data_IF_775123457336
#
_entry.id   IF_775123457336
#
_cell.length_a   1.000
_cell.length_b   1.000
_cell.length_c   1.000
_cell.angle_alpha   90.00
_cell.angle_beta   90.00
_cell.angle_gamma   90.00
#
_symmetry.space_group_name_H-M   'P 1'
#
loop_
_entity.id
_entity.type
_entity.pdbx_description
1 polymer ?
#
# COMPACT_ATOMS: atom_id res chain seq x y z
N UNK A 1 -6.82 -19.78 -27.36
CA UNK A 1 -7.17 -18.49 -26.86
C UNK A 1 -8.02 -18.99 -25.73
N UNK A 2 -7.08 -19.08 -24.46
CA UNK A 2 -7.57 -19.11 -23.08
C UNK A 2 -8.56 -17.78 -23.11
N UNK A 3 -9.73 -18.21 -22.32
CA UNK A 3 -10.44 -16.94 -21.87
C UNK A 3 -10.13 -16.61 -20.93
N UNK A 4 -9.44 -15.77 -20.79
CA UNK A 4 -8.88 -14.81 -19.39
C UNK A 4 -10.45 -14.11 -19.07
N UNK A 5 -10.72 -14.98 -17.51
CA UNK A 5 -11.87 -14.82 -16.71
C UNK A 5 -12.01 -12.99 -16.18
N UNK A 6 -12.88 -12.72 -16.45
CA UNK A 6 -13.00 -11.29 -16.02
C UNK A 6 -13.09 -10.99 -14.42
N UNK A 7 -13.33 -12.48 -13.83
CA UNK A 7 -12.82 -12.40 -12.65
C UNK A 7 -11.54 -12.32 -11.91
N UNK A 8 -10.41 -13.08 -12.23
CA UNK A 8 -9.31 -12.76 -12.24
C UNK A 8 -8.42 -11.36 -12.37
N UNK A 9 -9.43 -10.34 -13.21
CA UNK A 9 -9.02 -9.12 -13.64
C UNK A 9 -9.45 -7.99 -12.29
N UNK A 10 -10.50 -8.29 -11.60
CA UNK A 10 -11.29 -7.74 -10.64
C UNK A 10 -10.85 -8.02 -9.37
N UNK A 11 -10.80 -9.18 -8.84
CA UNK A 11 -9.48 -9.18 -7.98
C UNK A 11 -8.04 -8.73 -7.76
N UNK A 12 -7.18 -9.01 -8.81
CA UNK A 12 -6.15 -8.50 -8.92
C UNK A 12 -6.17 -6.69 -9.26
N UNK A 13 -7.39 -6.16 -9.62
CA UNK A 13 -7.45 -4.44 -9.76
C UNK A 13 -7.93 -4.31 -8.32
N UNK A 14 -8.57 -4.96 -7.36
CA UNK A 14 -8.83 -4.71 -6.24
C UNK A 14 -7.61 -4.50 -5.17
N UNK A 15 -6.73 -5.63 -5.83
CA UNK A 15 -5.63 -5.80 -4.80
C UNK A 15 -4.38 -4.17 -5.26
N UNK A 16 -4.71 -4.03 -6.42
CA UNK A 16 -3.69 -3.30 -7.22
C UNK A 16 -4.35 -1.50 -6.58
N UNK A 17 -5.54 -1.35 -5.98
CA UNK A 17 -5.94 -0.39 -5.36
C UNK A 17 -5.94 0.08 -3.92
N UNK A 18 -5.96 -1.15 -3.54
CA UNK A 18 -5.19 -1.30 -1.59
C UNK A 18 -3.88 -1.29 -1.69
N UNK A 19 -3.01 -1.48 -2.19
CA UNK A 19 -1.76 -1.26 -2.41
C UNK A 19 -1.29 -0.04 -3.02
N UNK A 20 -1.99 0.57 -3.72
CA UNK A 20 -2.37 2.17 -4.14
C UNK A 20 -2.48 2.78 -2.75
N UNK A 21 -3.74 2.74 -2.28
CA UNK A 21 -4.46 3.32 -1.11
C UNK A 21 -3.41 3.10 -0.05
N UNK A 22 -2.80 2.40 0.21
CA UNK A 22 -1.70 2.15 1.45
C UNK A 22 -0.24 2.33 0.73
N UNK A 23 0.15 2.52 -0.33
CA UNK A 23 1.14 3.75 -0.01
C UNK A 23 0.86 4.98 -0.18
N UNK A 24 -0.10 5.70 -0.70
CA UNK A 24 -0.81 7.08 -0.32
C UNK A 24 -0.47 7.04 1.44
N UNK A 25 -1.38 6.49 2.23
CA UNK A 25 -1.69 6.50 3.72
C UNK A 25 0.42 6.24 4.37
N UNK A 26 1.11 5.41 3.71
CA UNK A 26 2.24 5.01 4.19
C UNK A 26 3.17 6.98 3.79
N UNK A 27 2.87 7.24 3.28
CA UNK A 27 3.84 8.45 2.10
C UNK A 27 3.37 10.05 3.36
N UNK A 28 1.89 9.94 3.70
CA UNK A 28 1.44 10.63 4.84
C UNK A 28 1.88 10.25 6.34
N UNK A 29 1.90 8.72 6.58
CA UNK A 29 2.28 8.40 7.86
C UNK A 29 3.62 8.82 8.23
N UNK A 30 3.71 9.05 9.29
CA UNK A 30 5.12 9.79 9.38
C UNK A 30 6.10 8.86 10.58
N UNK A 31 5.07 7.68 10.95
CA UNK A 31 5.75 7.00 11.92
C UNK A 31 7.24 6.66 12.16
N UNK A 32 8.08 6.70 13.03
CA UNK A 32 9.33 6.47 13.35
C UNK A 32 10.48 6.46 12.24
N UNK A 33 10.06 7.08 11.71
CA UNK A 33 11.07 7.11 10.79
C UNK A 33 12.42 8.10 10.91
N UNK A 34 13.65 7.65 11.31
CA UNK A 34 14.96 8.43 11.88
C UNK A 34 15.12 10.05 11.55
N UNK A 35 14.11 10.20 10.24
CA UNK A 35 14.01 11.71 9.94
C UNK A 35 12.26 11.57 9.48
N UNK A 36 11.93 12.48 10.00
CA UNK A 36 10.16 12.89 9.76
C UNK A 36 10.09 13.59 8.45
N UNK A 37 9.16 13.02 7.55
CA UNK A 37 8.58 14.27 7.38
C UNK A 37 7.84 15.52 7.60
N UNK A 38 7.91 15.30 8.79
CA UNK A 38 6.93 16.37 9.23
C UNK A 38 7.78 17.06 10.53
N UNK A 39 7.32 18.85 10.76
CA UNK A 39 8.42 19.35 11.49
C UNK A 39 8.41 18.70 12.78
N UNK A 40 9.58 18.37 13.74
CA UNK A 40 9.44 18.21 14.66
C UNK A 40 8.91 18.78 15.86
N UNK A 41 8.68 20.06 15.56
CA UNK A 41 8.03 21.08 16.83
C UNK A 41 6.32 21.27 16.64
N UNK A 42 5.47 20.43 15.14
CA UNK A 42 4.68 20.20 15.27
C UNK A 42 4.10 18.84 14.76
N UNK A 43 4.91 17.80 14.85
CA UNK A 43 4.90 16.20 14.80
C UNK A 43 3.53 15.64 14.94
N UNK A 44 3.24 16.38 16.55
CA UNK A 44 2.49 15.29 17.52
C UNK A 44 1.02 16.36 17.36
N UNK A 45 0.97 17.67 16.30
CA UNK A 45 -0.05 19.01 16.38
C UNK A 45 -1.22 18.42 15.21
N UNK A 46 -2.53 17.94 15.98
CA UNK A 46 -3.17 17.63 15.49
C UNK A 46 -4.96 18.75 15.16
N UNK A 47 -5.41 18.51 14.83
CA UNK A 47 -6.92 19.44 14.66
C UNK A 47 -7.69 18.52 15.49
N UNK A 48 -8.41 19.62 16.32
CA UNK A 48 -9.33 18.57 17.31
C UNK A 48 -10.46 17.93 17.03
N UNK A 49 -10.87 16.74 16.95
CA UNK A 49 -11.55 16.03 16.43
C UNK A 49 -13.22 16.40 16.89
N UNK A 50 -13.09 16.76 17.82
CA UNK A 50 -14.44 17.21 18.54
C UNK A 50 -15.11 17.69 17.42
N UNK A 51 -15.14 18.03 16.39
CA UNK A 51 -15.90 18.23 15.07
C UNK A 51 -16.78 17.04 14.71
N UNK A 52 -15.65 16.35 14.25
CA UNK A 52 -16.10 14.82 13.72
C UNK A 52 -17.60 14.45 14.29
N UNK A 53 -18.14 13.67 13.95
CA UNK A 53 -19.28 12.72 14.18
C UNK A 53 -18.11 11.34 14.88
N UNK A 54 -18.37 10.27 15.52
CA UNK A 54 -18.55 9.08 16.03
C UNK A 54 -18.43 8.36 14.56
N UNK A 55 -18.45 8.23 13.75
CA UNK A 55 -19.05 7.84 12.84
C UNK A 55 -17.81 7.80 11.58
N UNK A 56 -17.61 9.14 11.76
CA UNK A 56 -16.39 9.28 10.88
C UNK A 56 -15.14 8.97 11.49
N UNK A 57 -15.28 8.89 13.06
CA UNK A 57 -13.81 8.79 13.84
C UNK A 57 -13.78 7.26 13.57
N UNK A 58 -14.68 6.41 13.87
CA UNK A 58 -14.32 5.13 13.61
C UNK A 58 -14.05 4.83 12.49
N UNK A 59 -14.66 5.47 11.38
CA UNK A 59 -14.20 4.74 9.73
C UNK A 59 -12.45 5.50 9.92
N UNK A 60 -12.09 6.09 10.00
CA UNK A 60 -10.83 6.45 9.86
C UNK A 60 -9.77 5.92 10.64
N UNK A 61 -10.26 5.27 11.67
CA UNK A 61 -9.43 4.39 12.87
C UNK A 61 -9.72 2.91 11.60
N UNK A 62 -10.83 2.76 11.53
CA UNK A 62 -10.83 1.21 10.86
C UNK A 62 -9.66 1.59 9.50
N UNK A 63 -9.64 2.25 8.61
CA UNK A 63 -8.84 2.34 7.85
C UNK A 63 -7.06 2.24 8.04
N UNK A 64 -7.96 3.33 8.98
CA UNK A 64 -5.64 3.19 9.35
C UNK A 64 -5.20 1.89 9.94
N UNK A 65 -6.03 0.99 10.76
CA UNK A 65 -5.78 -0.39 11.55
C UNK A 65 -5.34 -1.12 10.16
N UNK A 66 -6.44 -1.10 8.66
CA UNK A 66 -6.43 -1.68 7.71
C UNK A 66 -5.21 -1.57 6.92
N UNK A 67 -4.64 -0.24 6.95
CA UNK A 67 -3.19 0.25 6.37
C UNK A 67 -2.16 -0.25 6.98
N UNK A 68 -2.36 -0.67 8.21
CA UNK A 68 -1.31 -0.88 8.94
C UNK A 68 -0.78 -2.46 8.93
N UNK A 69 -2.19 -2.84 8.80
CA UNK A 69 -1.99 -4.80 8.53
C UNK A 69 -1.47 -4.72 6.61
N UNK A 70 -1.67 -3.73 6.15
CA UNK A 70 -0.89 -4.04 4.81
C UNK A 70 0.47 -3.50 4.76
N UNK A 71 0.90 -2.60 5.59
CA UNK A 71 2.12 -2.68 5.84
C UNK A 71 2.93 -3.89 6.67
N UNK A 72 2.54 -4.46 7.52
CA UNK A 72 2.91 -5.59 8.18
C UNK A 72 3.16 -6.99 6.85
N UNK A 73 1.92 -6.69 6.12
CA UNK A 73 2.06 -7.56 4.81
C UNK A 73 3.23 -7.10 3.84
N UNK A 74 3.19 -5.95 3.66
CA UNK A 74 4.73 -5.53 3.03
C UNK A 74 6.34 -5.90 3.84
N UNK A 75 6.07 -5.94 4.89
CA UNK A 75 7.16 -6.49 5.62
C UNK A 75 7.47 -7.95 6.05
N UNK A 76 6.13 -8.75 5.69
CA UNK A 76 6.54 -10.30 5.60
C UNK A 76 7.04 -10.73 4.37
N UNK A 77 7.07 -9.82 2.95
CA UNK A 77 7.82 -10.48 1.67
C UNK A 77 8.83 -9.99 1.46
N UNK A 78 9.58 -10.59 0.66
CA UNK A 78 11.15 -10.25 0.13
C UNK A 78 11.42 -9.23 -0.31
N UNK A 79 12.00 -8.29 -0.42
CA UNK A 79 12.74 -6.78 -0.09
C UNK A 79 12.84 -6.72 -1.71
N UNK A 80 12.67 -7.56 -2.32
CA UNK A 80 12.78 -7.68 -3.89
C UNK A 80 10.94 -7.32 -4.81
N UNK A 81 10.23 -8.07 -3.76
CA UNK A 81 8.75 -7.98 -4.20
C UNK A 81 7.94 -6.80 -3.61
N UNK A 82 8.64 -5.82 -2.39
CA UNK A 82 8.15 -4.84 -1.73
C UNK A 82 8.70 -3.57 -2.58
N UNK A 83 10.24 -4.24 -3.38
CA UNK A 83 10.96 -3.09 -4.16
C UNK A 83 9.69 -2.92 -5.38
N UNK A 84 9.32 -4.33 -6.06
CA UNK A 84 9.02 -4.28 -7.01
C UNK A 84 7.14 -3.26 -7.14
N UNK A 85 6.19 -3.74 -6.10
CA UNK A 85 5.47 -2.89 -5.95
C UNK A 85 5.14 -1.66 -5.30
N UNK A 86 6.18 -1.28 -4.21
CA UNK A 86 6.63 0.34 -4.36
C UNK A 86 6.94 0.80 -5.85
N UNK A 87 7.20 0.28 -6.44
CA UNK A 87 7.96 1.45 -7.87
C UNK A 87 6.80 1.19 -8.88
N UNK A 88 5.88 0.20 -8.82
CA UNK A 88 4.17 0.23 -9.69
C UNK A 88 3.40 1.09 -9.14
N UNK A 89 3.47 1.50 -7.70
CA UNK A 89 2.72 2.50 -6.98
C UNK A 89 3.18 3.97 -7.18
N UNK A 90 4.46 3.69 -6.95
CA UNK A 90 4.86 5.23 -7.32
C UNK A 90 5.01 5.84 -8.85
N UNK A 91 4.93 4.80 -9.80
CA UNK A 91 4.64 5.54 -11.17
C UNK A 91 3.28 5.12 -11.51
N UNK A 92 2.47 4.55 -10.88
CA UNK A 92 0.85 4.85 -11.47
C UNK A 92 0.11 6.24 -10.23
N UNK A 93 0.93 6.93 -9.53
CA UNK A 93 0.76 8.29 -8.96
C UNK A 93 1.37 9.25 -9.47
N UNK A 94 2.81 8.63 -10.28
CA UNK A 94 3.70 9.68 -10.55
C UNK A 94 4.11 9.63 -11.94
N UNK A 95 4.93 10.45 -12.97
CA UNK A 95 4.86 10.68 -14.20
C UNK A 95 5.37 8.66 -15.07
N UNK A 96 5.65 7.66 -14.36
CA UNK A 96 5.99 7.03 -14.61
C UNK A 96 6.99 6.73 -15.08
N UNK A 97 8.08 7.47 -14.49
CA UNK A 97 10.07 7.34 -14.60
C UNK A 97 10.75 6.65 -13.71
N UNK A 98 10.04 5.92 -12.75
CA UNK A 98 10.78 5.47 -11.89
C UNK A 98 11.08 3.47 -12.28
N UNK A 99 12.47 3.36 -11.91
CA UNK A 99 13.01 2.24 -12.57
C UNK A 99 13.38 1.43 -11.16
N UNK A 100 12.94 -0.03 -11.37
CA UNK A 100 13.30 -1.08 -10.59
C UNK A 100 14.34 -1.63 -10.80
N UNK A 101 15.75 -1.25 -10.57
CA UNK A 101 17.18 -1.68 -10.85
C UNK A 101 17.34 -3.04 -10.59
N UNK A 102 16.62 -4.12 -9.86
CA UNK A 102 16.26 -5.41 -9.64
C UNK A 102 15.84 -6.25 -10.86
N UNK A 103 14.95 -5.41 -11.47
CA UNK A 103 14.17 -6.20 -12.23
C UNK A 103 14.43 -6.07 -14.06
N UNK A 104 14.86 -4.37 -13.62
CA UNK A 104 14.90 -3.62 -14.90
C UNK A 104 13.23 -3.55 -15.82
N UNK A 105 13.89 -4.21 -17.09
CA UNK A 105 12.70 -4.64 -18.16
C UNK A 105 11.31 -5.27 -17.66
N UNK A 106 11.82 -5.95 -16.90
CA UNK A 106 11.48 -7.28 -16.62
C UNK A 106 9.89 -7.01 -15.22
N UNK A 107 10.00 -5.25 -14.48
CA UNK A 107 9.65 -4.83 -13.95
C UNK A 107 7.93 -5.86 -13.96
N UNK A 108 7.09 -5.61 -15.25
CA UNK A 108 5.99 -5.69 -14.74
C UNK A 108 5.49 -7.69 -14.75
N UNK A 109 6.43 -8.47 -14.69
CA UNK A 109 6.83 -10.03 -14.32
C UNK A 109 7.07 -9.75 -12.90
N UNK A 110 8.23 -9.00 -12.56
CA UNK A 110 8.77 -8.82 -10.62
C UNK A 110 6.99 -8.38 -10.59
N UNK A 111 6.30 -7.72 -10.65
CA UNK A 111 5.29 -7.42 -9.85
C UNK A 111 3.99 -7.91 -9.98
N UNK A 112 4.02 -8.83 -11.08
CA UNK A 112 2.96 -10.14 -11.03
C UNK A 112 3.29 -10.78 -9.86
N UNK A 113 4.42 -11.30 -9.91
CA UNK A 113 5.27 -12.37 -8.84
C UNK A 113 4.86 -12.03 -7.31
N UNK A 114 4.84 -10.33 -7.32
CA UNK A 114 4.99 -9.80 -6.33
C UNK A 114 3.21 -9.74 -5.35
N UNK A 115 2.37 -9.30 -6.55
CA UNK A 115 1.08 -9.67 -6.09
C UNK A 115 0.76 -11.56 -5.42
N UNK A 116 1.34 -12.15 -6.61
CA UNK A 116 1.43 -13.77 -5.87
C UNK A 116 1.85 -13.65 -4.27
N UNK A 117 2.85 -12.96 -4.32
CA UNK A 117 3.30 -13.25 -3.16
C UNK A 117 2.86 -12.71 -1.92
N UNK A 118 2.35 -11.30 -1.81
CA UNK A 118 1.37 -10.96 -1.17
C UNK A 118 0.52 -11.52 -0.45
N UNK A 119 -0.41 -11.84 -1.20
CA UNK A 119 -2.08 -12.42 -1.30
C UNK A 119 -2.07 -13.03 0.20
N UNK A 120 -1.70 -14.35 0.08
CA UNK A 120 -1.39 -15.02 1.62
C UNK A 120 -1.27 -14.64 2.73
N UNK A 121 -0.77 -13.38 2.90
CA UNK A 121 -0.28 -12.48 3.93
C UNK A 121 -1.72 -11.09 4.10
N UNK A 122 -1.76 -10.52 3.25
CA UNK A 122 -3.17 -9.49 3.48
C UNK A 122 -4.58 -10.47 3.43
N UNK A 123 -4.93 -11.61 3.46
CA UNK A 123 -5.77 -12.55 4.01
C UNK A 123 -5.46 -13.27 4.99
N UNK A 124 -4.20 -13.25 5.37
CA UNK A 124 -3.85 -13.58 7.05
C UNK A 124 -4.04 -12.72 8.02
N UNK A 125 -3.96 -11.47 7.71
CA UNK A 125 -3.62 -10.22 8.59
C UNK A 125 -5.54 -9.81 8.34
N UNK A 126 -6.54 -10.54 7.72
CA UNK A 126 -7.39 -9.92 8.20
C UNK A 126 -8.16 -8.98 7.06
N UNK A 127 -7.49 -8.97 5.94
CA UNK A 127 -7.49 -7.31 4.87
C UNK A 127 -8.40 -7.85 3.89
N UNK A 128 -9.38 -7.51 3.64
CA UNK A 128 -10.71 -7.89 2.67
C UNK A 128 -10.38 -6.49 1.76
N UNK A 129 -10.44 -7.09 0.38
CA UNK A 129 -10.13 -5.74 -0.41
C UNK A 129 -10.81 -6.46 -1.82
#
# INVERSE_FOLDING_TARGET
>A
MTRQSALVTSEDQALDDLLLEWFRWEAQYSGEKWYSNRDATCGGSASSRQWMSTDDIHEASVDAWQMQQVAAAMEAISGDHALAIRVECRNRLGPGVWRNPRAGLRQPLAYAAAKVAIRPWIVKFGVEY
#
